data_IF_653059138427
#
_entry.id   IF_653059138427
#
_cell.length_a   1.000
_cell.length_b   1.000
_cell.length_c   1.000
_cell.angle_alpha   90.00
_cell.angle_beta   90.00
_cell.angle_gamma   90.00
#
_symmetry.space_group_name_H-M   'P 1'
#
loop_
_entity.id
_entity.type
_entity.pdbx_description
1 polymer ?
#
# COMPACT_ATOMS: atom_id res chain seq x y z
N UNK A 1 -17.32 24.73 46.16
CA UNK A 1 -17.14 23.28 45.34
C UNK A 1 -17.72 22.61 44.44
N UNK A 2 -19.39 23.12 44.36
CA UNK A 2 -19.60 22.40 42.87
C UNK A 2 -19.47 23.29 41.86
N UNK A 3 -19.35 24.42 41.76
CA UNK A 3 -18.87 24.87 39.82
C UNK A 3 -17.17 24.61 40.06
N UNK A 4 -16.34 24.53 41.01
CA UNK A 4 -15.32 24.18 40.85
C UNK A 4 -15.43 22.83 40.11
N UNK A 5 -15.92 21.48 40.77
CA UNK A 5 -15.88 19.83 40.52
C UNK A 5 -16.55 20.19 38.83
N UNK A 6 -17.58 21.16 38.80
CA UNK A 6 -17.96 20.97 37.28
C UNK A 6 -17.10 21.56 36.18
N UNK A 7 -16.53 22.12 36.60
CA UNK A 7 -15.08 22.76 35.70
C UNK A 7 -13.89 22.07 35.59
N UNK A 8 -13.86 20.84 36.64
CA UNK A 8 -12.61 19.67 36.72
C UNK A 8 -13.77 18.56 35.43
N UNK A 9 -14.42 18.06 35.82
CA UNK A 9 -15.54 17.47 34.61
C UNK A 9 -15.11 17.86 33.14
N UNK A 10 -15.43 19.23 33.27
CA UNK A 10 -15.63 19.37 31.78
C UNK A 10 -13.76 19.57 31.10
N UNK A 11 -13.03 20.24 31.85
CA UNK A 11 -11.24 20.10 31.40
C UNK A 11 -10.86 18.15 31.14
N UNK A 12 -11.15 17.36 32.05
CA UNK A 12 -11.14 15.87 31.76
C UNK A 12 -11.81 15.10 30.85
N UNK A 13 -13.08 15.61 29.95
CA UNK A 13 -13.45 15.33 28.84
C UNK A 13 -12.85 15.51 27.72
N UNK A 14 -12.19 16.84 27.69
CA UNK A 14 -11.72 17.63 26.55
C UNK A 14 -10.00 16.46 26.21
N UNK A 15 -9.65 15.91 27.58
CA UNK A 15 -8.08 15.44 27.34
C UNK A 15 -8.08 14.03 26.23
N UNK A 16 -9.43 13.51 26.08
CA UNK A 16 -9.46 12.15 25.62
C UNK A 16 -9.77 12.25 24.01
N UNK A 17 -9.48 13.07 23.25
CA UNK A 17 -9.63 13.05 22.07
C UNK A 17 -8.13 12.71 21.22
N UNK A 18 -7.22 12.00 21.76
CA UNK A 18 -6.15 11.39 21.10
C UNK A 18 -6.56 10.65 20.24
N UNK A 19 -6.91 11.24 18.82
CA UNK A 19 -6.97 9.79 17.44
C UNK A 19 -5.64 9.23 17.12
N UNK A 20 -5.48 8.43 18.18
CA UNK A 20 -4.31 7.63 18.14
C UNK A 20 -4.77 6.72 16.35
N UNK A 21 -4.45 7.21 15.88
CA UNK A 21 -4.68 6.76 13.80
C UNK A 21 -3.13 5.75 14.31
N UNK A 22 -3.85 4.49 14.31
CA UNK A 22 -3.14 3.58 14.12
C UNK A 22 -1.96 3.77 12.44
N UNK A 23 -1.02 3.28 12.50
CA UNK A 23 -0.36 3.28 11.17
C UNK A 23 -0.61 2.33 10.53
N UNK A 24 -0.88 3.05 9.04
CA UNK A 24 -1.09 1.42 7.94
C UNK A 24 0.37 1.24 7.15
N UNK A 25 0.16 -0.29 7.97
CA UNK A 25 1.77 -0.63 7.41
C UNK A 25 1.62 -1.05 5.94
N UNK A 26 2.46 -0.51 5.38
CA UNK A 26 2.68 -0.67 3.90
C UNK A 26 3.90 -1.37 3.54
N UNK A 27 3.80 -2.42 3.05
CA UNK A 27 4.96 -3.06 2.79
C UNK A 27 5.46 -3.12 1.36
N UNK A 28 6.71 -3.12 0.64
CA UNK A 28 7.19 -3.23 -0.66
C UNK A 28 8.67 -3.58 -0.82
N UNK A 29 9.64 -3.51 -1.72
CA UNK A 29 10.65 -4.12 -2.23
C UNK A 29 11.93 -3.79 -1.73
N UNK A 30 11.87 -2.52 -0.99
CA UNK A 30 12.77 -1.89 -0.37
C UNK A 30 13.32 -0.93 -1.60
N UNK A 31 14.81 -0.65 -1.33
CA UNK A 31 15.80 0.61 -1.68
C UNK A 31 15.11 1.60 -2.24
N UNK A 32 15.88 2.08 -3.72
CA UNK A 32 15.20 3.09 -4.37
C UNK A 32 13.86 3.05 -4.63
N UNK A 33 13.39 1.88 -5.59
CA UNK A 33 12.00 1.53 -5.23
C UNK A 33 11.17 1.73 -3.82
N UNK A 34 10.94 1.51 -2.84
CA UNK A 34 10.30 1.91 -2.02
C UNK A 34 10.32 3.45 -1.72
N UNK A 35 11.22 3.86 -1.92
CA UNK A 35 11.77 5.45 -1.74
C UNK A 35 10.46 6.26 -2.91
N UNK A 36 10.57 5.29 -3.88
CA UNK A 36 10.20 6.26 -4.94
C UNK A 36 8.51 6.13 -4.29
N UNK A 37 8.14 4.88 -3.71
CA UNK A 37 6.39 4.96 -3.37
C UNK A 37 6.59 5.97 -2.63
N UNK A 38 6.73 6.05 -1.47
CA UNK A 38 6.98 6.54 0.22
C UNK A 38 6.68 8.57 -0.55
N UNK A 39 7.58 9.06 -1.54
CA UNK A 39 8.06 10.57 -1.67
C UNK A 39 6.66 10.69 -3.37
N UNK A 40 6.64 9.50 -4.13
CA UNK A 40 5.55 9.99 -4.79
C UNK A 40 3.73 9.61 -4.46
N UNK A 41 3.18 8.65 -3.68
CA UNK A 41 2.50 9.16 -3.16
C UNK A 41 1.95 8.79 -1.78
N UNK A 42 2.97 7.82 -0.69
CA UNK A 42 2.46 7.14 0.22
C UNK A 42 2.62 8.65 1.22
N UNK A 43 3.93 9.63 1.49
CA UNK A 43 4.03 10.91 2.43
C UNK A 43 2.99 12.14 1.83
N UNK A 44 2.77 12.25 0.78
CA UNK A 44 1.31 12.96 0.35
C UNK A 44 -0.17 12.24 0.45
N UNK A 45 -0.32 11.33 0.91
CA UNK A 45 -1.46 10.57 1.01
C UNK A 45 -1.35 10.47 2.58
N UNK A 46 -0.45 10.51 3.52
CA UNK A 46 -0.15 10.48 4.99
C UNK A 46 -0.16 11.50 5.07
N UNK A 47 -0.03 13.08 4.47
CA UNK A 47 -0.09 13.96 4.99
C UNK A 47 -1.97 14.52 4.48
N UNK A 48 -1.96 14.38 4.06
CA UNK A 48 -3.65 14.60 3.71
C UNK A 48 -4.07 13.91 3.97
N UNK A 49 -4.80 12.64 4.49
CA UNK A 49 -5.05 11.62 5.20
C UNK A 49 -5.34 12.37 7.21
N UNK A 50 -3.58 12.58 7.54
CA UNK A 50 -3.66 12.43 8.27
C UNK A 50 -3.12 11.12 9.45
N UNK A 51 -2.89 10.19 8.41
CA UNK A 51 -2.33 8.80 8.76
C UNK A 51 -1.56 8.45 8.82
N UNK A 52 -0.64 8.51 10.14
CA UNK A 52 1.09 7.70 9.38
C UNK A 52 0.61 6.45 8.66
N UNK A 53 1.85 6.39 7.66
CA UNK A 53 2.18 5.04 7.18
C UNK A 53 3.91 4.62 7.43
N UNK A 54 3.53 3.46 7.97
CA UNK A 54 4.77 2.80 8.06
C UNK A 54 5.14 1.69 7.11
N UNK A 55 6.56 1.43 6.52
CA UNK A 55 7.17 1.45 5.49
C UNK A 55 7.79 0.13 6.15
N UNK A 56 7.85 -1.35 5.36
CA UNK A 56 8.31 -2.77 5.89
C UNK A 56 8.94 -2.83 4.74
N UNK A 57 10.22 -3.27 4.26
CA UNK A 57 11.09 -3.35 3.36
C UNK A 57 10.84 -5.48 3.34
N UNK A 58 10.76 -6.09 2.27
CA UNK A 58 10.39 -7.57 1.94
C UNK A 58 11.63 -8.12 0.73
N UNK A 59 10.38 -9.59 0.48
CA UNK A 59 11.70 -10.02 -0.54
C UNK A 59 10.78 -10.26 -1.93
N UNK A 60 9.51 -10.37 -1.38
CA UNK A 60 8.41 -10.61 -2.21
C UNK A 60 7.87 -12.00 -1.93
N UNK A 61 6.97 -12.55 -2.58
CA UNK A 61 6.29 -13.71 -2.40
C UNK A 61 5.09 -13.57 -1.63
N UNK A 62 4.43 -14.74 -1.19
CA UNK A 62 3.18 -14.60 -0.45
C UNK A 62 3.52 -15.91 0.98
N UNK A 63 5.04 -16.41 1.33
CA UNK A 63 5.23 -17.22 2.32
C UNK A 63 5.07 -16.42 3.47
N UNK A 64 5.12 -15.04 3.64
CA UNK A 64 4.90 -14.25 5.09
C UNK A 64 3.57 -14.15 5.06
N UNK A 65 3.02 -13.56 4.14
CA UNK A 65 1.55 -12.96 4.39
C UNK A 65 0.81 -14.72 4.60
N UNK A 66 1.01 -15.67 4.01
CA UNK A 66 0.46 -16.81 4.63
C UNK A 66 0.98 -17.32 5.80
N UNK A 67 2.52 -16.78 6.35
CA UNK A 67 2.84 -17.20 7.70
C UNK A 67 1.90 -16.18 8.71
N UNK A 68 1.49 -15.37 8.66
CA UNK A 68 0.95 -13.97 9.33
C UNK A 68 -0.61 -14.91 9.44
N UNK A 69 -1.06 -15.34 7.71
CA UNK A 69 -2.64 -15.80 8.08
C UNK A 69 -2.78 -17.26 9.04
N UNK A 70 -1.57 -17.81 8.83
CA UNK A 70 -1.29 -19.04 9.62
C UNK A 70 -1.31 -18.71 11.39
N UNK A 71 -0.83 -17.81 11.57
CA UNK A 71 -0.50 -17.53 12.92
C UNK A 71 -1.49 -16.43 13.47
N UNK A 72 -2.90 -15.89 12.85
CA UNK A 72 -3.90 -15.28 12.87
C UNK A 72 -3.57 -13.74 13.75
N UNK A 73 -2.11 -13.75 13.00
CA UNK A 73 -1.66 -12.41 13.59
C UNK A 73 -1.15 -11.75 12.51
N UNK A 74 -2.35 -11.13 11.51
CA UNK A 74 -1.83 -10.18 10.73
C UNK A 74 -1.30 -8.98 11.29
N UNK A 75 -0.29 -8.11 10.29
CA UNK A 75 0.48 -6.84 10.67
C UNK A 75 0.68 -6.61 9.41
N UNK A 76 0.69 -6.68 8.28
CA UNK A 76 0.19 -6.15 7.41
C UNK A 76 -0.49 -5.61 6.93
N UNK A 77 -1.18 -4.10 6.38
CA UNK A 77 -2.39 -3.94 6.24
C UNK A 77 -2.40 -3.76 4.27
N UNK A 78 -1.50 -3.36 4.06
CA UNK A 78 -1.14 -3.30 2.27
C UNK A 78 0.20 -3.55 1.67
N UNK A 79 -0.19 -4.52 0.52
CA UNK A 79 1.45 -5.24 0.25
C UNK A 79 1.01 -5.38 -1.38
N UNK A 80 2.90 -4.60 -1.41
CA UNK A 80 3.28 -4.69 -3.58
C UNK A 80 3.56 -6.42 -3.66
N UNK A 81 2.98 -6.98 -4.91
CA UNK A 81 2.98 -7.93 -4.40
C UNK A 81 3.40 -8.30 -6.28
N UNK A 82 4.08 -9.25 -7.14
CA UNK A 82 3.93 -9.43 -8.38
C UNK A 82 2.60 -10.28 -9.08
N UNK A 83 2.30 -9.88 -10.11
CA UNK A 83 0.86 -10.16 -10.77
C UNK A 83 0.36 -11.32 -10.78
N UNK A 84 1.35 -12.21 -10.41
CA UNK A 84 1.34 -13.91 -10.25
C UNK A 84 1.03 -14.06 -9.09
N UNK A 85 1.74 -12.97 -7.89
CA UNK A 85 1.59 -13.41 -6.54
C UNK A 85 -0.08 -12.63 -6.38
N UNK A 86 -0.22 -11.94 -6.75
CA UNK A 86 -2.04 -11.36 -7.00
C UNK A 86 -2.63 -12.46 -7.41
N UNK A 87 -2.81 -13.10 -8.35
CA UNK A 87 -3.28 -13.98 -8.45
C UNK A 87 -3.96 -15.40 -7.75
N UNK A 88 -2.23 -15.74 -7.06
CA UNK A 88 -2.39 -16.77 -6.80
C UNK A 88 -3.12 -16.56 -5.01
N UNK A 89 -2.79 -15.16 -4.58
CA UNK A 89 -3.08 -15.02 -3.16
C UNK A 89 -4.94 -14.79 -3.16
N UNK A 90 -5.43 -14.24 -4.25
CA UNK A 90 -6.25 -13.67 -4.22
C UNK A 90 -7.34 -15.75 -4.28
N UNK A 91 -6.91 -16.22 -5.47
CA UNK A 91 -7.84 -17.32 -5.44
C UNK A 91 -7.41 -18.51 -3.58
N UNK A 92 -6.53 -17.97 -3.51
CA UNK A 92 -5.96 -18.89 -1.81
C UNK A 92 -7.10 -17.89 -0.68
N UNK A 93 -7.79 -16.54 -1.27
CA UNK A 93 -8.23 -16.27 -0.33
C UNK A 93 -7.23 -15.12 0.70
N UNK A 94 -5.89 -14.92 0.63
CA UNK A 94 -5.28 -14.28 1.54
C UNK A 94 -5.18 -12.45 1.38
N UNK A 95 -5.98 -12.42 0.29
CA UNK A 95 -6.22 -11.02 -0.14
C UNK A 95 -8.07 -10.63 -0.05
N UNK A 96 -8.27 -8.97 0.13
CA UNK A 96 -9.34 -8.31 0.02
C UNK A 96 -9.99 -8.53 -1.10
N UNK A 97 -11.27 -8.74 -1.98
CA UNK A 97 -11.46 -8.63 -3.18
C UNK A 97 -12.24 -6.91 -3.14
N UNK A 98 -11.78 -6.37 -3.97
CA UNK A 98 -12.55 -4.92 -4.18
C UNK A 98 -13.66 -4.88 -5.27
N UNK A 99 -14.70 -4.43 -4.94
CA UNK A 99 -16.13 -3.95 -6.03
C UNK A 99 -14.81 -2.31 -6.19
N UNK A 100 -14.45 -2.38 -7.55
CA UNK A 100 -13.82 -1.25 -8.22
C UNK A 100 -14.43 0.37 -8.42
N UNK A 101 -15.73 0.12 -9.24
CA UNK A 101 -16.83 1.18 -9.17
C UNK A 101 -17.41 1.63 -8.14
N UNK A 102 -16.95 1.14 -6.71
CA UNK A 102 -17.80 1.19 -5.53
C UNK A 102 -16.92 1.46 -4.43
N UNK A 103 -15.67 0.92 -4.45
CA UNK A 103 -14.86 1.28 -3.24
C UNK A 103 -14.14 2.32 -3.34
N UNK A 104 -14.00 2.52 -4.60
CA UNK A 104 -12.64 3.42 -5.34
C UNK A 104 -13.81 4.91 -6.15
N UNK A 105 -13.10 6.16 -5.81
CA UNK A 105 -13.73 7.24 -6.73
C UNK A 105 -13.34 7.23 -7.99
N UNK A 106 -14.27 7.64 -9.02
CA UNK A 106 -14.13 7.91 -10.31
C UNK A 106 -12.95 8.66 -10.41
N UNK A 107 -12.49 9.11 -11.61
CA UNK A 107 -11.78 10.01 -11.58
C UNK A 107 -12.33 11.13 -11.48
N UNK A 108 -11.31 12.24 -11.66
CA UNK A 108 -11.69 13.84 -11.60
C UNK A 108 -12.37 13.82 -13.19
N UNK A 109 -12.34 13.64 -14.26
CA UNK A 109 -13.64 13.57 -15.04
C UNK A 109 -14.73 12.73 -15.05
N UNK A 110 -15.08 11.90 -14.39
CA UNK A 110 -16.11 11.04 -13.89
C UNK A 110 -16.04 9.63 -14.20
N UNK A 111 -14.94 9.12 -15.26
CA UNK A 111 -14.83 7.62 -15.38
C UNK A 111 -14.74 7.09 -14.40
N UNK A 112 -15.74 5.93 -14.64
CA UNK A 112 -15.43 4.42 -13.16
C UNK A 112 -13.78 4.24 -13.03
N UNK A 113 -13.49 4.45 -12.03
CA UNK A 113 -12.55 3.71 -11.24
C UNK A 113 -12.02 2.47 -12.32
N UNK A 114 -12.87 1.64 -12.42
CA UNK A 114 -12.32 0.62 -13.49
C UNK A 114 -12.36 0.54 -14.56
N UNK A 115 -12.36 1.92 -14.85
CA UNK A 115 -11.97 2.37 -16.38
C UNK A 115 -10.92 3.34 -16.48
N UNK A 116 -10.17 4.14 -15.03
CA UNK A 116 -9.23 4.94 -15.10
C UNK A 116 -7.67 4.12 -15.35
N UNK A 117 -8.10 2.58 -15.47
CA UNK A 117 -6.84 1.94 -15.25
C UNK A 117 -6.26 1.63 -16.49
N UNK A 118 -4.42 1.66 -16.54
CA UNK A 118 -3.83 1.93 -17.58
C UNK A 118 -3.99 0.30 -18.38
N UNK A 119 -3.96 -0.71 -17.65
CA UNK A 119 -4.57 -1.92 -17.81
C UNK A 119 -5.34 -3.03 -16.92
N UNK A 120 -6.16 -3.97 -17.44
CA UNK A 120 -6.68 -5.06 -17.00
C UNK A 120 -5.87 -5.44 -16.01
N UNK A 121 -6.67 -5.30 -14.52
CA UNK A 121 -6.08 -5.94 -13.19
C UNK A 121 -6.27 -7.30 -13.11
N UNK A 122 -5.28 -7.86 -12.93
CA UNK A 122 -4.88 -9.44 -12.88
C UNK A 122 -5.97 -9.98 -11.92
N UNK A 123 -6.21 -9.61 -11.23
CA UNK A 123 -7.62 -10.17 -10.05
C UNK A 123 -8.56 -8.95 -9.68
N UNK A 124 -9.18 -9.27 -8.77
CA UNK A 124 -10.05 -8.24 -8.07
C UNK A 124 -9.31 -7.97 -7.18
N UNK A 125 -8.21 -8.48 -6.43
CA UNK A 125 -7.73 -8.06 -5.06
C UNK A 125 -6.75 -8.04 -5.23
N UNK A 126 -6.13 -6.80 -6.58
CA UNK A 126 -5.15 -5.95 -6.27
C UNK A 126 -5.80 -4.93 -7.28
N UNK A 127 -4.71 -3.49 -7.07
CA UNK A 127 -4.87 -2.18 -7.47
C UNK A 127 -3.96 -1.89 -7.96
N UNK A 128 -3.78 -1.81 -9.27
CA UNK A 128 -2.12 -1.55 -10.44
C UNK A 128 -1.67 -0.13 -10.13
N UNK A 129 -0.51 -0.41 -9.03
CA UNK A 129 0.10 0.97 -8.79
C UNK A 129 1.59 0.64 -10.10
N UNK A 130 2.56 0.35 -10.42
CA UNK A 130 3.46 0.27 -11.32
C UNK A 130 3.65 -0.51 -12.66
N UNK A 131 3.98 0.13 -13.70
CA UNK A 131 4.43 -1.47 -14.73
C UNK A 131 5.59 -1.32 -14.96
N UNK A 132 6.13 -2.28 -14.80
CA UNK A 132 8.03 -2.13 -15.14
C UNK A 132 8.03 -3.01 -16.39
N UNK A 133 9.58 -3.23 -17.15
CA UNK A 133 9.86 -4.41 -17.96
C UNK A 133 11.14 -4.88 -17.30
N UNK A 134 11.53 -6.30 -17.68
CA UNK A 134 12.74 -6.67 -17.89
C UNK A 134 13.11 -6.33 -18.54
N UNK A 135 14.62 -5.45 -18.47
CA UNK A 135 15.86 -5.12 -19.43
C UNK A 135 16.76 -5.79 -19.55
N UNK A 136 17.61 -5.93 -20.81
CA UNK A 136 19.39 -6.59 -20.58
C UNK A 136 19.90 -5.11 -20.03
N UNK A 137 21.03 -5.30 -18.78
CA UNK A 137 21.61 -4.21 -19.25
C UNK A 137 23.12 -4.65 -19.32
N UNK A 138 24.00 -3.78 -19.42
CA UNK A 138 25.41 -4.49 -19.68
C UNK A 138 26.62 -3.24 -19.30
N UNK A 139 27.71 -3.94 -19.03
CA UNK A 139 28.79 -3.26 -18.47
C UNK A 139 29.19 -2.64 -19.82
N UNK A 140 29.39 -1.38 -19.97
CA UNK A 140 30.10 -0.81 -21.79
C UNK A 140 31.34 -1.02 -21.58
N UNK A 141 32.07 -0.64 -20.56
CA UNK A 141 33.80 -0.59 -20.62
C UNK A 141 33.84 -2.46 -21.35
N UNK A 142 33.50 -3.10 -20.55
CA UNK A 142 33.28 -4.51 -20.49
C UNK A 142 32.84 -5.69 -21.55
N UNK A 143 32.15 -4.89 -22.52
CA UNK A 143 30.83 -5.18 -23.32
C UNK A 143 31.72 -4.67 -24.93
N UNK A 144 32.41 -3.77 -24.46
CA UNK A 144 33.08 -3.49 -25.79
C UNK A 144 32.28 -3.49 -27.35
N UNK A 145 32.93 -3.77 -28.56
CA UNK A 145 31.97 -3.76 -29.32
C UNK A 145 30.97 -5.03 -30.03
N UNK A 146 30.51 -5.88 -28.72
CA UNK A 146 29.39 -6.84 -28.56
C UNK A 146 28.34 -6.57 -28.24
N UNK A 147 28.41 -5.32 -27.91
CA UNK A 147 26.92 -4.72 -27.53
C UNK A 147 25.83 -5.47 -28.05
N UNK A 148 24.69 -5.84 -27.27
CA UNK A 148 23.43 -5.91 -27.83
C UNK A 148 22.70 -5.11 -28.98
N UNK A 149 21.99 -5.19 -29.68
CA UNK A 149 21.30 -4.36 -30.77
C UNK A 149 19.78 -4.03 -30.19
#
# INVERSE_FOLDING_TARGET
MKNIIKALLLLFFAVSVTTSSWAVVVVSWGGAYTESQKLGYGDPAAKKLGIPIDWVDYSGGLSEVKAQKAAGAITWDIIDVYAMDTIIGCDEGLFVEFDFDKDFPPAPDGTPASQDMFTTMPSKCAVGNILYSWTYAYHDEKIGSKKPK
#
